data_IF_082733744606
#
_entry.id   IF_082733744606
#
_cell.length_a   1.000
_cell.length_b   1.000
_cell.length_c   1.000
_cell.angle_alpha   90.00
_cell.angle_beta   90.00
_cell.angle_gamma   90.00
#
_symmetry.space_group_name_H-M   'P 1'
#
loop_
_entity.id
_entity.type
_entity.pdbx_description
1 polymer ?
#
# COMPACT_ATOMS: atom_id res chain seq x y z
N UNK A 1 -9.24 3.92 14.26
CA UNK A 1 -9.88 2.45 14.85
C UNK A 1 -10.93 2.69 13.65
N UNK A 2 -11.95 3.93 13.11
CA UNK A 2 -12.35 3.43 12.07
C UNK A 2 -11.76 2.42 10.76
N UNK A 3 -10.73 2.96 10.24
CA UNK A 3 -10.25 1.99 9.17
C UNK A 3 -10.29 0.60 9.62
N UNK A 4 -9.90 0.23 10.70
CA UNK A 4 -9.65 -1.62 11.30
C UNK A 4 -10.75 -2.26 11.38
N UNK A 5 -12.18 -1.08 11.52
CA UNK A 5 -13.59 -2.03 12.38
C UNK A 5 -13.96 -1.91 10.93
N UNK A 6 -14.04 -0.92 9.68
CA UNK A 6 -14.55 -1.74 8.25
C UNK A 6 -13.73 -2.48 7.92
N UNK A 7 -12.67 -3.23 8.01
CA UNK A 7 -11.48 -4.08 7.48
C UNK A 7 -12.24 -5.21 8.15
N UNK A 8 -12.53 -5.13 9.34
CA UNK A 8 -12.76 -6.24 10.35
C UNK A 8 -14.12 -6.69 9.56
N UNK A 9 -15.32 -6.08 9.56
CA UNK A 9 -16.45 -6.18 8.95
C UNK A 9 -16.08 -7.03 7.52
N UNK A 10 -15.73 -6.43 6.33
CA UNK A 10 -15.45 -6.95 5.36
C UNK A 10 -14.80 -7.87 5.33
N UNK A 11 -13.76 -8.35 6.49
CA UNK A 11 -13.69 -10.06 6.26
C UNK A 11 -14.44 -10.64 7.01
N UNK A 12 -15.45 -10.27 7.55
CA UNK A 12 -16.43 -11.29 8.14
C UNK A 12 -17.54 -11.19 7.45
N UNK A 13 -17.67 -10.42 6.62
CA UNK A 13 -18.80 -9.91 5.10
C UNK A 13 -18.39 -11.29 3.94
N UNK A 14 -17.25 -11.35 3.41
CA UNK A 14 -16.52 -12.27 2.76
C UNK A 14 -17.22 -13.60 2.09
N UNK A 15 -17.47 -14.38 3.71
CA UNK A 15 -18.44 -15.58 3.57
C UNK A 15 -19.09 -15.80 3.17
N UNK A 16 -20.07 -14.69 3.58
CA UNK A 16 -21.92 -14.62 3.35
C UNK A 16 -21.74 -14.08 1.90
N UNK A 17 -21.14 -13.41 1.26
CA UNK A 17 -20.84 -13.25 -0.26
C UNK A 17 -20.70 -14.30 -0.99
N UNK A 18 -19.59 -14.18 -0.83
CA UNK A 18 -19.02 -15.97 -1.90
C UNK A 18 -19.80 -17.07 -1.52
N UNK A 19 -21.08 -17.54 -0.41
CA UNK A 19 -21.95 -18.04 -0.35
C UNK A 19 -23.25 -17.37 -1.65
N UNK A 20 -23.61 -16.56 -2.07
CA UNK A 20 -24.28 -15.92 -2.59
C UNK A 20 -23.71 -15.83 -4.38
N UNK A 21 -22.23 -16.24 -4.60
CA UNK A 21 -21.86 -16.41 -5.80
C UNK A 21 -21.22 -14.88 -6.73
N UNK A 22 -21.82 -13.77 -5.50
CA UNK A 22 -21.70 -12.03 -6.37
C UNK A 22 -20.82 -11.08 -4.89
N UNK A 23 -19.54 -10.90 -5.29
CA UNK A 23 -19.28 -9.89 -4.64
C UNK A 23 -19.87 -8.89 -3.99
N UNK A 24 -20.10 -8.35 -3.06
CA UNK A 24 -21.36 -6.79 -3.53
C UNK A 24 -20.95 -5.99 -3.42
N UNK A 25 -21.57 -4.70 -4.24
CA UNK A 25 -20.86 -3.86 -4.34
C UNK A 25 -20.20 -2.55 -3.37
N UNK A 26 -21.15 -2.74 -2.78
CA UNK A 26 -20.56 -2.21 -0.64
C UNK A 26 -19.28 -3.04 -0.55
N UNK A 27 -18.78 -3.74 -0.45
CA UNK A 27 -17.33 -4.60 -0.08
C UNK A 27 -16.27 -4.46 -1.19
N UNK A 28 -16.67 -4.48 -2.45
CA UNK A 28 -15.48 -3.53 -3.45
C UNK A 28 -15.55 -1.74 -3.23
N UNK A 29 -16.33 -1.03 -2.65
CA UNK A 29 -16.08 0.47 -2.14
C UNK A 29 -15.38 0.07 -1.02
N UNK A 30 -15.71 -0.67 -0.30
CA UNK A 30 -14.87 -0.12 1.55
C UNK A 30 -13.41 -0.90 1.00
N UNK A 31 -13.34 -1.82 0.21
CA UNK A 31 -11.70 -2.06 -0.22
C UNK A 31 -11.13 -1.19 -1.00
N UNK A 32 -11.89 -0.54 -2.19
CA UNK A 32 -11.17 0.62 -2.63
C UNK A 32 -10.76 1.91 -1.98
N UNK A 33 -11.87 2.65 -0.73
CA UNK A 33 -11.38 3.42 0.04
C UNK A 33 -10.46 3.18 0.83
N UNK A 34 -10.13 2.30 1.46
CA UNK A 34 -9.30 1.92 2.35
C UNK A 34 -8.20 1.85 1.58
N UNK A 35 -8.20 0.75 0.43
CA UNK A 35 -6.84 1.37 -0.19
C UNK A 35 -6.45 2.68 -0.39
N UNK A 36 -7.10 3.67 -1.33
CA UNK A 36 -6.97 4.43 -1.36
C UNK A 36 -6.72 5.66 -0.14
N UNK A 37 -7.16 5.38 0.95
CA UNK A 37 -6.86 6.32 1.71
C UNK A 37 -6.18 6.26 2.42
N UNK A 38 -5.57 4.76 3.04
CA UNK A 38 -4.34 4.03 3.86
C UNK A 38 -3.45 4.19 2.97
N UNK A 39 -3.08 3.39 2.17
CA UNK A 39 -2.33 3.26 1.05
C UNK A 39 -1.86 4.85 0.26
N UNK A 40 -2.74 4.81 -0.26
CA UNK A 40 -2.98 6.37 -1.23
C UNK A 40 -2.43 7.86 -0.08
N UNK A 41 -2.67 8.01 0.91
CA UNK A 41 -2.24 9.20 1.65
C UNK A 41 -0.51 9.04 1.78
N UNK A 42 0.12 8.40 2.15
CA UNK A 42 1.82 8.43 1.86
C UNK A 42 2.07 8.70 0.15
N UNK A 43 1.52 8.16 -0.56
CA UNK A 43 1.63 8.95 -2.11
C UNK A 43 1.74 10.66 -2.37
N UNK A 44 0.36 10.77 -1.69
CA UNK A 44 -0.15 12.11 -1.63
C UNK A 44 0.91 13.23 -0.88
N UNK A 45 1.71 12.47 0.62
CA UNK A 45 2.54 13.46 1.14
C UNK A 45 3.70 13.55 0.48
N UNK A 46 3.93 12.62 -0.16
CA UNK A 46 5.71 12.46 -1.07
C UNK A 46 5.38 13.28 -2.16
N UNK A 47 4.34 13.27 -2.99
CA UNK A 47 4.42 14.10 -3.69
C UNK A 47 3.66 15.63 -3.64
N UNK A 48 3.71 15.73 -1.94
CA UNK A 48 3.56 17.16 -1.96
C UNK A 48 4.96 17.65 -1.43
N UNK A 49 5.79 16.70 -1.32
CA UNK A 49 7.23 17.30 -1.37
C UNK A 49 8.05 17.32 -1.79
N UNK A 50 7.84 16.44 -3.28
CA UNK A 50 8.37 16.77 -4.49
C UNK A 50 7.25 17.83 -5.19
N UNK A 51 6.42 18.20 -5.15
CA UNK A 51 5.39 19.68 -5.56
C UNK A 51 6.52 20.94 -5.19
N UNK A 52 6.85 20.87 -3.89
CA UNK A 52 7.86 21.61 -3.09
C UNK A 52 9.08 22.09 -3.92
N UNK A 53 9.39 20.83 -4.09
CA UNK A 53 10.88 20.96 -5.02
C UNK A 53 10.87 21.28 -6.11
N UNK A 54 9.91 21.23 -7.10
CA UNK A 54 9.79 20.98 -8.69
C UNK A 54 9.32 22.07 -8.69
N UNK A 55 8.16 22.85 -8.25
CA UNK A 55 8.06 24.15 -8.19
C UNK A 55 8.56 25.24 -8.40
N UNK A 56 8.00 26.32 -9.15
CA UNK A 56 9.44 27.21 -9.09
C UNK A 56 9.14 28.50 -7.82
N UNK A 57 10.09 29.26 -7.76
CA UNK A 57 10.14 29.69 -5.89
C UNK A 57 8.71 31.43 -6.41
N UNK A 58 9.13 31.52 -7.73
CA UNK A 58 8.41 32.64 -8.62
C UNK A 58 6.72 32.33 -9.01
N UNK A 59 6.62 31.35 -8.53
CA UNK A 59 5.12 30.42 -9.09
C UNK A 59 4.08 31.73 -8.55
N UNK A 60 3.39 32.63 -9.42
CA UNK A 60 2.17 32.52 -8.51
C UNK A 60 1.24 31.87 -7.97
N UNK A 61 0.28 32.00 -6.77
CA UNK A 61 -0.15 31.02 -6.19
C UNK A 61 0.70 29.34 -5.66
N UNK A 62 1.65 29.80 -5.56
CA UNK A 62 2.36 28.52 -5.06
C UNK A 62 2.05 27.28 -4.13
N UNK A 63 0.89 27.89 -2.91
CA UNK A 63 0.43 27.55 -1.77
C UNK A 63 -0.68 26.83 -2.17
N UNK A 64 -1.38 27.02 -3.28
CA UNK A 64 -2.21 26.39 -4.32
C UNK A 64 -1.98 25.44 -4.98
N UNK A 65 -0.99 25.16 -5.75
CA UNK A 65 -0.21 24.78 -6.93
C UNK A 65 0.45 23.64 -6.07
N UNK A 66 0.59 23.70 -4.65
CA UNK A 66 1.03 22.41 -4.07
C UNK A 66 -0.24 21.73 -2.91
N UNK A 67 -0.89 22.26 -2.71
CA UNK A 67 -2.11 21.61 -2.62
C UNK A 67 -2.52 20.92 -3.71
N UNK A 68 -2.89 21.12 -4.96
CA UNK A 68 -3.16 20.90 -6.08
C UNK A 68 -2.32 19.41 -5.86
N UNK A 69 -1.35 19.57 -6.20
CA UNK A 69 -0.16 18.30 -6.12
C UNK A 69 -0.55 17.42 -5.48
N UNK A 70 -0.71 17.60 -4.18
CA UNK A 70 -1.32 16.83 -3.06
C UNK A 70 -2.38 16.34 -3.66
N UNK A 71 -3.74 16.53 -4.10
CA UNK A 71 -5.22 16.27 -3.98
C UNK A 71 -5.06 15.65 -5.80
N UNK A 72 -4.57 15.73 -6.81
CA UNK A 72 -3.90 15.13 -7.74
C UNK A 72 -3.45 13.71 -7.53
N UNK A 73 -2.32 13.81 -6.39
CA UNK A 73 -1.52 12.31 -6.33
C UNK A 73 -3.13 11.56 -5.74
N UNK A 74 -3.28 12.17 -4.94
CA UNK A 74 -4.68 11.58 -3.33
C UNK A 74 -5.69 10.62 -4.61
N UNK A 75 -6.07 11.95 -5.37
CA UNK A 75 -7.53 11.58 -6.57
C UNK A 75 -6.77 10.26 -7.35
N UNK A 76 -5.47 10.54 -7.91
CA UNK A 76 -4.92 9.03 -8.85
C UNK A 76 -5.08 8.05 -8.04
N UNK A 77 -4.03 8.06 -6.63
CA UNK A 77 -4.33 6.90 -6.04
C UNK A 77 -5.58 6.15 -5.80
N UNK A 78 -6.92 7.03 -5.35
CA UNK A 78 -7.94 6.51 -5.07
C UNK A 78 -9.00 5.97 -6.34
N UNK A 79 -8.75 6.34 -7.41
CA UNK A 79 -8.71 5.92 -8.78
C UNK A 79 -8.45 4.90 -9.33
N UNK A 80 -7.39 4.44 -8.82
CA UNK A 80 -6.54 3.22 -9.14
C UNK A 80 -7.19 2.54 -8.59
N UNK A 81 -7.54 2.95 -7.08
CA UNK A 81 -7.78 1.40 -6.18
C UNK A 81 -9.42 1.31 -6.31
N UNK A 82 -10.22 1.83 -7.23
CA UNK A 82 -11.60 2.13 -7.43
C UNK A 82 -11.63 1.01 -9.14
N UNK A 83 -10.51 1.17 -9.89
CA UNK A 83 -10.41 0.17 -10.99
C UNK A 83 -9.84 -1.07 -10.53
N UNK A 84 -8.86 -1.10 -9.32
CA UNK A 84 -8.97 -2.38 -9.03
C UNK A 84 -8.15 -3.06 -7.82
N UNK A 85 -9.44 -3.07 -7.10
CA UNK A 85 -9.75 -2.78 -5.53
C UNK A 85 -9.05 -4.43 -5.21
N UNK A 86 -7.89 -4.90 -5.65
CA UNK A 86 -7.10 -5.98 -5.23
C UNK A 86 -6.21 -5.88 -3.94
N UNK A 87 -5.67 -6.76 -3.45
CA UNK A 87 -4.32 -6.87 -2.60
C UNK A 87 -3.05 -6.79 -3.55
N UNK A 88 -2.86 -7.07 -4.98
CA UNK A 88 -1.90 -6.27 -5.51
C UNK A 88 -1.95 -4.62 -5.34
N UNK A 89 -2.73 -4.05 -5.69
CA UNK A 89 -3.37 -2.54 -5.65
C UNK A 89 -2.34 -2.13 -4.20
N UNK A 90 -2.56 -2.65 -2.99
CA UNK A 90 -2.02 -1.99 -1.79
C UNK A 90 -0.89 -2.57 -2.09
N UNK A 91 -0.20 -3.41 -2.33
CA UNK A 91 1.20 -3.55 -2.60
C UNK A 91 1.97 -2.13 -3.54
N UNK A 92 0.83 -2.41 -4.54
CA UNK A 92 1.60 -0.97 -5.86
C UNK A 92 1.49 0.38 -4.65
N UNK A 93 0.58 0.55 -4.61
CA UNK A 93 0.64 2.24 -3.87
C UNK A 93 1.64 2.20 -2.49
N UNK A 94 1.86 1.12 -1.79
CA UNK A 94 2.73 1.48 -0.88
C UNK A 94 4.01 1.50 -1.90
N UNK A 95 4.42 0.40 -2.37
CA UNK A 95 5.30 0.49 -3.33
C UNK A 95 6.31 1.97 -4.00
N UNK A 96 4.90 2.53 -4.10
CA UNK A 96 5.12 3.67 -5.26
C UNK A 96 5.13 4.93 -4.10
N UNK A 97 4.55 4.76 -3.17
CA UNK A 97 5.18 5.66 -1.77
C UNK A 97 5.83 5.37 -1.10
N UNK A 98 6.88 4.05 -0.77
CA UNK A 98 8.28 3.90 -0.60
C UNK A 98 9.04 4.89 -1.52
N UNK A 99 9.12 4.60 -2.92
CA UNK A 99 9.72 4.89 -3.91
C UNK A 99 9.70 6.59 -4.13
N UNK A 100 8.35 7.68 -3.70
CA UNK A 100 8.67 8.62 -3.56
C UNK A 100 9.80 8.94 -2.52
N UNK A 101 9.33 8.32 -1.29
CA UNK A 101 9.80 8.88 -0.14
C UNK A 101 11.54 8.50 0.02
N UNK A 102 11.74 7.72 -0.70
CA UNK A 102 13.58 7.24 -0.62
C UNK A 102 14.08 7.85 -1.79
N UNK A 103 13.44 8.44 -2.84
CA UNK A 103 14.01 9.03 -4.03
C UNK A 103 13.85 10.91 -3.69
N UNK A 104 13.17 10.88 -2.20
CA UNK A 104 13.29 12.19 -2.01
C UNK A 104 14.46 13.31 -1.70
N UNK A 105 15.75 12.36 -0.90
CA UNK A 105 16.85 12.74 -0.92
C UNK A 105 17.43 12.73 -2.35
N UNK A 106 17.73 12.11 -2.71
CA UNK A 106 18.45 12.20 -4.45
C UNK A 106 17.72 13.40 -5.13
N UNK A 107 16.13 13.81 -4.96
CA UNK A 107 15.52 14.87 -5.94
C UNK A 107 16.38 16.13 -4.70
N UNK A 108 16.23 15.82 -3.98
CA UNK A 108 16.72 17.32 -2.82
C UNK A 108 18.47 17.20 -3.40
N UNK A 109 19.50 16.17 -3.43
CA UNK A 109 21.11 16.44 -4.33
C UNK A 109 20.63 17.25 -5.65
N UNK A 110 19.92 16.81 -5.89
CA UNK A 110 19.25 17.59 -7.62
C UNK A 110 18.87 19.03 -7.93
N UNK A 111 18.34 19.29 -6.94
CA UNK A 111 17.06 20.75 -6.90
C UNK A 111 18.07 21.46 -5.87
N UNK A 112 18.95 20.92 -4.87
CA UNK A 112 19.20 21.75 -3.96
C UNK A 112 20.56 21.53 -3.37
N UNK A 113 21.47 22.68 -2.67
CA UNK A 113 22.65 22.97 -2.48
C UNK A 113 22.62 22.05 -1.34
N UNK A 114 21.32 22.12 -0.32
CA UNK A 114 21.64 21.10 1.01
C UNK A 114 20.75 20.03 0.56
N UNK A 115 21.78 18.57 0.23
CA UNK A 115 21.64 17.43 0.33
C UNK A 115 22.30 16.48 1.42
N UNK A 116 21.96 15.72 1.39
CA UNK A 116 22.40 14.42 2.89
C UNK A 116 23.98 14.66 2.39
N UNK A 117 24.69 14.34 1.52
CA UNK A 117 26.08 14.29 1.59
C UNK A 117 27.00 15.50 1.70
N UNK A 118 26.38 17.01 1.61
CA UNK A 118 26.67 18.16 2.41
C UNK A 118 26.39 18.41 4.08
N UNK A 119 25.16 18.24 4.09
CA UNK A 119 24.35 18.42 5.25
C UNK A 119 25.13 17.58 6.24
N UNK A 120 25.36 16.08 6.22
CA UNK A 120 25.96 15.31 7.22
C UNK A 120 27.03 15.81 7.63
N UNK A 121 28.58 15.76 6.68
CA UNK A 121 29.33 16.34 7.03
C UNK A 121 29.81 17.64 7.69
N UNK A 122 28.73 18.76 7.60
CA UNK A 122 28.29 19.82 7.90
C UNK A 122 27.82 19.90 9.18
N UNK A 123 27.29 18.99 9.73
CA UNK A 123 26.88 19.13 11.05
C UNK A 123 25.04 19.11 11.56
N UNK A 124 24.03 19.72 10.03
CA UNK A 124 22.92 20.06 9.97
C UNK A 124 22.20 19.17 10.02
N UNK A 125 21.98 18.27 11.07
CA UNK A 125 21.33 17.82 11.56
C UNK A 125 19.48 17.86 11.53
N UNK A 126 19.60 19.04 11.10
CA UNK A 126 17.77 19.26 10.98
C UNK A 126 17.62 19.18 9.78
N UNK A 127 18.22 19.81 8.63
CA UNK A 127 18.29 19.17 7.71
C UNK A 127 18.27 17.64 7.02
N UNK A 128 19.52 17.23 7.32
CA UNK A 128 19.65 15.13 7.40
C UNK A 128 18.53 14.84 7.84
N UNK A 129 17.93 15.21 9.06
CA UNK A 129 17.02 14.49 9.64
C UNK A 129 15.38 13.97 9.16
N UNK A 130 15.16 15.07 7.76
CA UNK A 130 13.98 15.49 7.14
C UNK A 130 14.66 14.09 6.08
N UNK A 131 15.70 13.70 5.53
CA UNK A 131 15.95 13.29 4.58
C UNK A 131 15.94 11.59 5.10
N UNK A 132 16.40 11.53 6.21
CA UNK A 132 16.77 10.20 7.28
C UNK A 132 15.20 9.64 7.17
N UNK A 133 14.26 10.47 7.94
CA UNK A 133 12.91 10.10 8.27
C UNK A 133 12.16 9.83 6.89
N UNK A 134 12.55 10.59 5.88
CA UNK A 134 11.44 9.90 4.67
C UNK A 134 12.39 8.89 4.12
N UNK A 135 13.64 8.57 4.54
CA UNK A 135 14.11 6.47 3.50
C UNK A 135 13.51 5.79 4.99
N UNK A 136 13.74 6.03 5.98
CA UNK A 136 13.03 5.78 7.08
C UNK A 136 11.95 4.70 7.01
N UNK A 137 10.80 6.14 6.55
CA UNK A 137 9.55 5.92 6.29
C UNK A 137 9.03 4.89 4.96
N UNK A 138 9.64 5.19 4.14
CA UNK A 138 9.93 4.95 2.48
C UNK A 138 10.38 3.38 2.78
N UNK A 139 11.11 3.12 3.44
CA UNK A 139 11.78 1.33 4.37
C UNK A 139 10.30 0.60 4.46
N UNK A 140 9.64 1.60 5.68
CA UNK A 140 8.84 1.03 6.27
C UNK A 140 7.80 0.42 5.59
N UNK A 141 7.03 1.63 4.48
CA UNK A 141 6.26 1.03 3.73
C UNK A 141 6.40 0.07 2.74
N UNK A 142 7.86 0.08 2.29
CA UNK A 142 8.23 -1.03 1.28
C UNK A 142 8.15 -2.62 1.96
N UNK A 143 8.74 -2.66 3.50
CA UNK A 143 8.78 -3.49 4.08
C UNK A 143 6.64 -4.58 4.20
N UNK A 144 6.15 -3.03 4.50
CA UNK A 144 4.61 -3.38 4.77
C UNK A 144 3.87 -3.72 3.21
N UNK A 145 4.50 -3.82 2.50
CA UNK A 145 3.88 -4.31 0.87
C UNK A 145 4.22 -5.19 0.19
N UNK A 146 6.06 -5.89 1.00
CA UNK A 146 6.38 -6.93 0.97
C UNK A 146 5.59 -8.02 1.88
N UNK A 147 5.35 -7.52 3.46
CA UNK A 147 4.73 -8.15 4.00
C UNK A 147 3.34 -8.75 3.42
N UNK A 148 2.25 -7.38 3.20
CA UNK A 148 0.99 -7.72 2.75
C UNK A 148 1.19 -8.51 1.18
N UNK A 149 2.17 -8.88 0.34
CA UNK A 149 2.26 -9.80 -0.88
C UNK A 149 2.79 -11.09 -0.39
N UNK A 150 3.12 -11.30 1.13
CA UNK A 150 4.02 -12.64 1.29
C UNK A 150 2.66 -12.76 2.18
N UNK A 151 1.79 -12.23 2.79
CA UNK A 151 0.88 -12.69 4.49
C UNK A 151 -0.13 -14.05 3.05
N UNK A 152 -0.56 -15.10 3.51
CA UNK A 152 -1.60 -16.01 3.26
C UNK A 152 -2.37 -16.03 4.16
N UNK A 153 -3.70 -15.65 3.60
CA UNK A 153 -5.06 -16.08 4.41
C UNK A 153 -4.78 -16.95 5.34
N UNK A 154 -5.16 -17.56 6.27
CA UNK A 154 -5.18 -18.72 7.10
C UNK A 154 -6.11 -19.73 6.77
N UNK A 155 -6.28 -20.66 6.95
CA UNK A 155 -6.93 -21.60 6.01
C UNK A 155 -7.79 -21.20 6.60
N UNK A 156 -9.42 -21.28 6.16
CA UNK A 156 -10.48 -21.22 6.37
C UNK A 156 -11.00 -22.77 7.61
N UNK A 157 -11.51 -22.73 8.59
CA UNK A 157 -11.89 -23.42 9.04
C UNK A 157 -12.12 -24.58 8.57
N UNK A 158 -13.32 -24.82 7.10
CA UNK A 158 -13.86 -25.65 6.40
C UNK A 158 -12.46 -25.95 5.31
N UNK A 159 -11.48 -25.66 5.22
CA UNK A 159 -10.74 -25.63 4.17
C UNK A 159 -9.35 -26.92 5.09
N UNK A 160 -9.16 -26.74 6.45
CA UNK A 160 -8.30 -27.35 7.24
C UNK A 160 -9.43 -28.45 7.17
N UNK A 161 -10.66 -28.79 7.56
CA UNK A 161 -11.58 -29.85 7.94
C UNK A 161 -11.10 -30.47 6.21
N UNK A 162 -11.90 -30.22 5.13
CA UNK A 162 -11.25 -31.01 3.82
C UNK A 162 -10.28 -31.23 3.59
N UNK A 163 -9.11 -30.65 4.15
CA UNK A 163 -7.48 -31.09 3.81
C UNK A 163 -7.12 -32.26 5.40
N UNK A 164 -8.00 -31.95 6.32
CA UNK A 164 -8.19 -33.57 7.44
C UNK A 164 -8.73 -34.46 6.86
N UNK A 165 -10.16 -34.31 6.28
CA UNK A 165 -10.75 -35.19 5.53
C UNK A 165 -9.99 -35.89 4.97
N UNK A 166 -9.17 -35.55 3.27
CA UNK A 166 -8.40 -35.71 2.48
C UNK A 166 -7.00 -36.56 2.97
N UNK A 167 -6.45 -36.42 3.86
CA UNK A 167 -5.67 -36.91 4.47
C UNK A 167 -6.20 -38.07 5.55
N UNK A 168 -7.17 -37.98 5.76
CA UNK A 168 -7.81 -39.37 6.38
C UNK A 168 -8.78 -40.59 5.71
N UNK A 169 -8.24 -40.13 4.25
CA UNK A 169 -9.35 -41.00 3.41
C UNK A 169 -7.32 -41.47 3.13
N UNK A 170 -7.49 -43.30 3.70
CA UNK A 170 -6.75 -44.14 2.69
C UNK A 170 -6.58 -44.10 1.22
N UNK A 171 -5.74 -44.05 1.00
CA UNK A 171 -5.47 -44.53 -0.21
C UNK A 171 -5.82 -45.70 -0.77
N UNK A 172 -7.14 -45.86 -1.12
CA UNK A 172 -7.96 -47.56 -2.00
C UNK A 172 -7.46 -47.87 -2.69
N UNK A 173 -6.58 -48.84 -2.13
CA UNK A 173 -5.73 -49.71 -2.88
C UNK A 173 -7.09 -50.94 -3.26
N UNK A 174 -7.73 -50.45 -3.74
CA UNK A 174 -8.78 -51.57 -4.46
C UNK A 174 -9.00 -51.87 -5.31
N UNK A 175 -7.86 -51.66 -6.47
CA UNK A 175 -7.68 -51.80 -8.00
C UNK A 175 -6.53 -52.75 -8.68
N UNK A 176 -6.02 -53.27 -7.53
CA UNK A 176 -4.93 -53.90 -8.65
C UNK A 176 -5.16 -55.98 -8.39
N UNK A 177 -6.75 -56.30 -7.88
CA UNK A 177 -7.13 -57.74 -8.10
C UNK A 177 -8.12 -57.65 -9.16
N UNK A 178 -7.73 -57.67 -10.23
CA UNK A 178 -8.40 -58.96 -10.98
C UNK A 178 -7.90 -60.42 -11.52
N UNK A 179 -8.36 -61.36 -11.20
CA UNK A 179 -7.21 -62.89 -11.87
C UNK A 179 -6.93 -63.02 -13.22
#
# INVERSE_FOLDING_TARGET
MVASGVILWAVKERPKHAKAGRIGVGLRLVDALNIGTVAGLPIAFAAYFWGNRLIPVSAAERPEQEAAVFFLAWTAALLGAFVWPKRAMWAWQLYLGAALLVLLPVLNALTTDAHLGKTVPAGDWALAGVDLVCCALGCMLALAARRMQRWQPPLSAAERRARERAAAQPVSTAALETP
#
